data_IF_661169678522
#
_entry.id   IF_661169678522
#
_cell.length_a   1.000
_cell.length_b   1.000
_cell.length_c   1.000
_cell.angle_alpha   90.00
_cell.angle_beta   90.00
_cell.angle_gamma   90.00
#
_symmetry.space_group_name_H-M   'P 1'
#
loop_
_entity.id
_entity.type
_entity.pdbx_description
1 polymer ?
#
# COMPACT_ATOMS: atom_id res chain seq x y z
N UNK A 1 -7.20 19.05 9.60
CA UNK A 1 -6.46 17.78 10.19
C UNK A 1 -4.85 18.04 10.45
N UNK A 2 -4.60 18.30 11.82
CA UNK A 2 -3.07 18.51 11.89
C UNK A 2 -2.19 17.06 11.77
N UNK A 3 -1.62 16.81 10.97
CA UNK A 3 -1.15 15.70 11.19
C UNK A 3 0.32 15.53 11.65
N UNK A 4 0.60 15.15 12.78
CA UNK A 4 2.38 15.22 13.64
C UNK A 4 2.84 14.06 13.20
N UNK A 5 3.91 14.35 12.47
CA UNK A 5 4.64 13.65 11.95
C UNK A 5 5.64 13.52 13.09
N UNK A 6 5.90 12.56 14.14
CA UNK A 6 7.29 12.47 14.87
C UNK A 6 8.48 11.15 14.24
N UNK A 7 9.34 12.00 14.42
CA UNK A 7 10.58 10.78 14.18
C UNK A 7 10.15 9.77 15.18
N UNK A 8 9.74 8.70 15.35
CA UNK A 8 9.66 7.71 15.95
C UNK A 8 11.47 7.48 16.36
N UNK A 9 11.18 7.56 17.66
CA UNK A 9 12.73 6.46 17.91
C UNK A 9 12.49 5.01 17.63
N UNK A 10 13.22 4.73 17.48
CA UNK A 10 13.69 3.37 16.69
C UNK A 10 12.63 1.99 17.32
N UNK A 11 12.30 2.60 18.77
CA UNK A 11 11.53 1.64 19.22
C UNK A 11 9.57 1.10 18.48
N UNK A 12 9.80 0.37 18.03
CA UNK A 12 8.83 -0.14 17.46
C UNK A 12 7.70 -0.60 18.59
N UNK A 13 7.24 0.12 19.39
CA UNK A 13 6.44 -0.10 20.42
C UNK A 13 5.15 0.49 20.49
N UNK A 14 5.00 1.47 19.27
CA UNK A 14 3.44 2.15 19.00
C UNK A 14 2.84 1.43 17.91
N UNK A 15 3.63 0.44 17.14
CA UNK A 15 2.90 -0.13 16.21
C UNK A 15 2.75 -1.16 16.02
N UNK A 16 3.10 -1.83 17.47
CA UNK A 16 2.42 -3.73 17.68
C UNK A 16 1.97 -3.41 18.91
N UNK A 17 0.25 -3.71 18.37
CA UNK A 17 -0.24 -4.29 19.86
C UNK A 17 -0.16 -5.77 20.00
N UNK A 18 0.17 -6.32 21.33
CA UNK A 18 0.56 -7.30 21.99
C UNK A 18 -1.00 -7.71 22.22
N UNK A 19 -1.48 -8.77 21.84
CA UNK A 19 -2.77 -9.08 23.29
C UNK A 19 -2.24 -10.94 23.48
N UNK A 20 -2.87 -10.89 24.63
CA UNK A 20 -2.50 -12.13 25.37
C UNK A 20 -2.04 -13.47 24.96
N UNK A 21 -2.09 -13.86 23.68
CA UNK A 21 -1.30 -14.90 23.07
C UNK A 21 -0.19 -15.02 22.72
N UNK A 22 0.53 -13.81 22.54
CA UNK A 22 2.01 -13.41 22.24
C UNK A 22 1.44 -12.92 20.41
N UNK A 23 0.21 -12.69 20.17
CA UNK A 23 0.32 -12.17 19.02
C UNK A 23 0.62 -10.59 18.61
N UNK A 24 1.29 -10.15 17.45
CA UNK A 24 1.71 -8.86 17.27
C UNK A 24 0.98 -8.55 16.14
N UNK A 25 0.29 -7.38 15.75
CA UNK A 25 0.04 -6.42 14.54
C UNK A 25 1.06 -5.23 14.73
N UNK A 26 0.79 -4.52 13.51
CA UNK A 26 1.24 -3.35 12.87
C UNK A 26 -0.61 -2.70 12.83
N UNK A 27 -0.49 -1.85 13.83
CA UNK A 27 -1.77 -1.02 13.90
C UNK A 27 -1.87 0.37 13.92
N UNK A 28 -3.25 1.46 12.81
CA UNK A 28 -3.06 2.68 13.64
C UNK A 28 -4.35 2.50 14.41
N UNK A 29 -4.21 3.39 15.68
CA UNK A 29 -4.89 3.32 17.23
C UNK A 29 -5.38 4.50 16.82
N UNK A 30 -6.74 5.18 16.71
CA UNK A 30 -7.42 6.78 16.67
C UNK A 30 -7.42 6.81 18.60
N UNK A 31 -6.69 7.94 18.79
CA UNK A 31 -6.67 8.48 20.70
C UNK A 31 -7.59 9.87 20.45
N UNK A 32 -8.06 9.96 21.55
CA UNK A 32 -8.51 11.23 22.37
C UNK A 32 -10.03 11.39 21.72
N UNK A 33 -10.38 12.25 20.95
CA UNK A 33 -11.68 12.35 20.04
C UNK A 33 -11.79 11.56 19.11
N UNK A 34 -10.77 10.86 18.54
CA UNK A 34 -10.65 10.24 17.32
C UNK A 34 -11.23 8.50 17.65
N UNK A 35 -11.58 7.85 16.88
CA UNK A 35 -12.42 6.50 16.99
C UNK A 35 -11.53 5.37 16.07
N UNK A 36 -11.55 4.01 16.28
CA UNK A 36 -11.53 3.19 15.79
C UNK A 36 -10.01 2.94 15.67
N UNK A 37 -9.62 1.53 15.21
CA UNK A 37 -8.60 0.89 15.11
C UNK A 37 -8.05 0.09 13.57
N UNK A 38 -7.43 0.30 13.00
CA UNK A 38 -7.12 -0.54 11.96
C UNK A 38 -5.61 -1.14 11.78
N UNK A 39 -6.02 -2.47 11.90
CA UNK A 39 -4.78 -3.46 11.80
C UNK A 39 -4.73 -3.66 10.39
N UNK A 40 -3.00 -4.09 10.39
CA UNK A 40 -2.64 -4.17 8.86
C UNK A 40 -2.99 -5.66 8.02
N UNK A 41 -3.58 -5.99 7.06
CA UNK A 41 -4.05 -6.95 6.31
C UNK A 41 -3.08 -7.92 5.44
N UNK A 42 -2.19 -6.64 4.88
CA UNK A 42 -1.32 -6.73 3.92
C UNK A 42 -0.03 -7.20 4.36
N UNK A 43 0.44 -8.36 5.04
CA UNK A 43 1.49 -8.24 5.27
C UNK A 43 2.54 -8.51 4.10
N UNK A 44 3.78 -7.79 4.29
CA UNK A 44 5.40 -7.89 3.57
C UNK A 44 5.92 -9.35 3.71
N UNK A 45 5.86 -9.84 2.72
CA UNK A 45 6.67 -11.34 2.54
C UNK A 45 8.22 -11.28 3.08
N UNK A 46 8.56 -12.09 3.62
CA UNK A 46 9.94 -11.91 4.29
C UNK A 46 10.09 -11.08 5.01
N UNK A 47 9.57 -9.80 5.86
CA UNK A 47 9.54 -8.80 5.78
C UNK A 47 8.86 -9.16 7.23
N UNK A 48 7.78 -9.56 7.53
CA UNK A 48 6.77 -9.36 8.64
C UNK A 48 6.36 -10.90 8.77
N UNK A 49 6.37 -11.53 7.88
CA UNK A 49 6.58 -13.19 8.29
C UNK A 49 6.79 -13.83 6.88
N UNK A 50 7.28 -15.19 7.28
CA UNK A 50 7.71 -16.05 6.59
C UNK A 50 7.22 -16.85 5.48
N UNK A 51 6.87 -16.69 3.93
CA UNK A 51 6.02 -17.31 3.61
C UNK A 51 6.66 -19.28 3.51
N UNK A 52 5.61 -20.38 3.43
CA UNK A 52 6.52 -21.37 3.98
C UNK A 52 7.07 -21.97 5.05
N UNK A 53 7.20 -20.94 6.05
CA UNK A 53 8.09 -21.21 7.56
C UNK A 53 8.08 -22.65 7.34
N UNK A 54 7.98 -23.70 7.75
CA UNK A 54 7.52 -24.94 7.94
C UNK A 54 8.65 -25.66 6.40
N UNK A 55 8.96 -25.16 5.44
CA UNK A 55 9.90 -25.56 4.12
C UNK A 55 11.33 -24.90 4.37
N UNK A 56 11.26 -23.75 4.63
CA UNK A 56 12.33 -23.02 4.48
C UNK A 56 13.37 -22.71 6.37
N UNK A 57 11.99 -22.90 7.47
CA UNK A 57 13.46 -23.14 8.49
C UNK A 57 13.99 -23.97 8.63
N UNK A 58 15.54 -23.63 9.12
CA UNK A 58 16.40 -25.12 9.23
C UNK A 58 17.29 -25.13 7.75
N UNK A 59 16.38 -24.81 6.70
CA UNK A 59 17.25 -24.62 4.82
C UNK A 59 18.24 -23.15 4.95
N UNK A 60 17.63 -22.14 5.42
CA UNK A 60 18.90 -21.72 5.31
C UNK A 60 19.05 -20.65 6.17
N UNK A 61 20.01 -19.97 7.09
CA UNK A 61 20.54 -19.25 8.42
C UNK A 61 19.91 -17.91 8.35
N UNK A 62 19.90 -17.91 7.36
CA UNK A 62 19.09 -15.87 7.11
C UNK A 62 17.59 -16.23 7.81
N UNK A 63 16.78 -17.33 7.68
CA UNK A 63 15.34 -17.22 7.96
C UNK A 63 15.47 -17.95 9.46
N UNK A 64 16.21 -18.35 10.18
CA UNK A 64 16.44 -18.23 11.24
C UNK A 64 16.30 -17.51 12.48
N UNK A 65 16.45 -16.10 11.95
CA UNK A 65 16.65 -15.04 12.33
C UNK A 65 15.42 -14.98 13.64
N UNK A 66 15.38 -14.53 14.80
CA UNK A 66 14.03 -14.55 15.98
C UNK A 66 13.32 -13.08 15.13
N UNK A 67 13.06 -13.03 14.22
CA UNK A 67 11.90 -12.01 13.43
C UNK A 67 10.53 -12.58 14.45
N UNK A 68 9.90 -11.68 15.31
CA UNK A 68 8.37 -11.73 15.42
C UNK A 68 7.87 -11.78 14.20
N UNK A 69 7.12 -13.21 13.83
CA UNK A 69 5.83 -12.84 13.34
C UNK A 69 5.19 -12.39 13.20
N UNK A 70 4.64 -11.48 12.50
CA UNK A 70 3.21 -10.85 12.62
C UNK A 70 2.24 -11.24 12.14
N UNK A 71 1.01 -10.96 13.39
CA UNK A 71 -0.31 -11.49 12.68
C UNK A 71 -1.18 -9.99 11.72
N UNK A 72 -1.78 -10.90 10.41
CA UNK A 72 -2.29 -9.97 9.63
C UNK A 72 -3.95 -9.83 10.09
N UNK A 73 -4.07 -8.29 10.51
CA UNK A 73 -5.73 -8.11 11.07
C UNK A 73 -6.69 -8.83 9.67
N UNK A 74 -7.88 -8.64 10.58
CA UNK A 74 -8.79 -9.20 9.45
C UNK A 74 -9.36 -8.67 8.29
N UNK A 75 -10.05 -9.03 7.45
CA UNK A 75 -10.40 -7.87 6.62
C UNK A 75 -12.04 -7.57 6.43
N UNK A 76 -12.00 -6.40 6.05
CA UNK A 76 -12.88 -5.34 6.24
C UNK A 76 -13.29 -5.08 7.32
N UNK A 77 -12.17 -4.18 8.02
CA UNK A 77 -12.15 -3.37 8.85
C UNK A 77 -12.64 -1.88 8.98
N UNK A 78 -13.91 -1.62 9.97
CA UNK A 78 -13.92 -0.24 9.60
C UNK A 78 -13.41 0.67 9.50
N UNK A 79 -13.75 2.03 9.13
CA UNK A 79 -12.50 3.17 9.11
C UNK A 79 -12.38 3.67 10.25
N UNK A 80 -11.33 4.56 10.31
CA UNK A 80 -11.13 5.35 11.29
C UNK A 80 -12.10 6.95 11.22
N UNK A 81 -12.52 7.05 12.50
CA UNK A 81 -13.41 8.35 12.41
C UNK A 81 -12.59 9.50 13.58
N UNK A 82 -12.01 10.70 12.72
CA UNK A 82 -11.40 11.73 13.53
C UNK A 82 -11.85 12.96 12.73
N UNK A 83 -11.38 14.11 13.65
CA UNK A 83 -11.89 15.69 13.70
C UNK A 83 -13.45 15.31 12.76
N UNK A 84 -14.47 14.58 12.59
CA UNK A 84 -15.68 14.29 11.86
C UNK A 84 -15.38 14.30 10.56
N UNK A 85 -14.41 13.90 10.68
CA UNK A 85 -13.85 12.58 8.78
C UNK A 85 -14.09 11.30 9.40
N UNK A 86 -14.24 10.89 8.38
CA UNK A 86 -14.47 9.47 7.75
C UNK A 86 -12.68 9.38 7.16
N UNK A 87 -11.59 8.08 7.80
CA UNK A 87 -10.45 7.91 7.29
C UNK A 87 -9.90 6.22 6.95
N UNK A 88 -9.85 6.41 5.30
CA UNK A 88 -9.46 4.57 5.12
C UNK A 88 -8.20 4.65 5.26
N UNK A 89 -7.20 3.82 6.02
CA UNK A 89 -6.27 3.32 6.53
C UNK A 89 -5.65 2.29 5.32
N UNK A 90 -4.22 2.60 5.04
CA UNK A 90 -3.51 1.67 4.82
C UNK A 90 -1.78 1.38 5.28
N UNK A 91 -1.19 0.48 5.54
CA UNK A 91 0.00 0.51 6.50
C UNK A 91 1.12 0.17 5.42
N UNK A 92 2.21 0.94 5.36
CA UNK A 92 3.08 0.50 4.34
C UNK A 92 3.01 0.04 3.26
N UNK A 93 3.29 -0.64 2.80
CA UNK A 93 3.25 -1.82 1.86
C UNK A 93 2.02 -1.81 1.18
N UNK A 94 0.75 -1.51 1.93
CA UNK A 94 -0.70 -1.98 1.69
C UNK A 94 -0.82 -0.87 0.69
N UNK A 95 -0.29 0.22 0.85
CA UNK A 95 -0.43 1.16 -0.24
C UNK A 95 -0.39 0.68 -1.60
N UNK A 96 0.79 -0.35 -2.16
CA UNK A 96 0.61 -0.53 -3.53
C UNK A 96 -0.55 -1.90 -4.16
N UNK A 97 -1.24 -2.05 -3.07
CA UNK A 97 -2.69 -3.07 -3.93
C UNK A 97 -3.89 -2.05 -3.48
N UNK A 98 -3.92 -1.68 -5.17
CA UNK A 98 -4.65 -0.60 -5.70
C UNK A 98 -6.13 -1.19 -5.00
N UNK A 99 -6.71 -2.26 -5.36
CA UNK A 99 -8.44 -3.06 -4.98
C UNK A 99 -8.63 -2.44 -3.25
N UNK A 100 -7.29 -3.02 -2.90
CA UNK A 100 -7.33 -3.38 -0.81
C UNK A 100 -7.87 -1.93 -0.91
N UNK A 101 -6.58 -0.41 -1.36
CA UNK A 101 -7.47 0.90 -1.12
C UNK A 101 -8.63 1.15 -1.58
N UNK A 102 -8.92 1.14 -2.29
CA UNK A 102 -10.31 1.31 -3.44
C UNK A 102 -11.08 0.64 -2.44
N UNK A 103 -11.29 -0.34 -1.46
CA UNK A 103 -12.36 -0.88 -1.25
C UNK A 103 -12.51 0.37 0.41
N UNK A 104 -10.97 0.51 1.03
CA UNK A 104 -10.84 1.19 2.04
C UNK A 104 -11.78 3.14 2.10
N UNK A 105 -11.37 3.23 0.39
CA UNK A 105 -12.09 4.68 -0.12
C UNK A 105 -13.42 4.50 -0.38
N UNK A 106 -14.21 3.52 -0.21
CA UNK A 106 -15.87 3.29 -1.04
C UNK A 106 -16.45 4.62 0.51
N UNK A 107 -16.08 4.11 1.93
CA UNK A 107 -16.45 4.44 3.11
C UNK A 107 -15.67 5.54 3.43
N UNK A 108 -14.50 6.30 3.13
CA UNK A 108 -13.90 7.23 3.39
C UNK A 108 -14.07 8.47 2.75
N UNK A 109 -13.57 10.08 3.24
CA UNK A 109 -13.63 10.70 3.01
C UNK A 109 -11.97 11.52 2.79
N UNK A 110 -11.13 10.91 2.86
CA UNK A 110 -9.60 10.47 2.83
C UNK A 110 -9.19 9.25 3.14
N UNK A 111 -7.81 9.34 2.80
CA UNK A 111 -6.69 8.41 2.90
C UNK A 111 -5.34 8.67 3.61
N UNK A 112 -5.76 7.86 4.42
CA UNK A 112 -3.92 7.87 5.45
C UNK A 112 -3.54 6.69 5.13
N UNK A 113 -1.74 7.27 5.13
CA UNK A 113 -0.85 6.10 5.09
C UNK A 113 0.12 6.49 5.75
N UNK A 114 0.60 5.39 6.62
CA UNK A 114 1.78 5.33 7.54
C UNK A 114 2.83 4.08 6.94
N UNK A 115 3.92 4.65 7.06
CA UNK A 115 4.89 3.57 6.73
C UNK A 115 6.01 4.01 7.15
N UNK A 116 7.11 2.83 7.87
CA UNK A 116 8.58 3.07 7.92
C UNK A 116 9.31 2.66 6.50
N UNK A 117 9.43 3.79 6.22
CA UNK A 117 10.78 3.35 5.09
C UNK A 117 12.04 3.33 4.80
N UNK A 118 12.37 2.40 6.27
CA UNK A 118 13.91 2.92 6.70
C UNK A 118 14.41 1.67 6.10
N UNK A 119 14.21 0.83 5.40
CA UNK A 119 14.64 -0.33 4.89
C UNK A 119 14.93 0.03 3.69
N UNK A 120 14.28 1.39 2.96
CA UNK A 120 15.01 1.54 1.82
C UNK A 120 15.89 2.55 1.70
N UNK A 121 16.65 3.10 2.91
CA UNK A 121 17.12 3.73 3.05
C UNK A 121 17.49 4.98 1.83
N UNK A 122 18.72 5.14 0.97
CA UNK A 122 18.65 6.73 0.34
C UNK A 122 18.37 6.06 -0.68
N UNK A 123 17.97 4.85 -1.31
CA UNK A 123 17.54 4.45 -2.35
C UNK A 123 16.40 5.23 -2.77
N UNK A 124 15.63 5.18 -4.24
CA UNK A 124 14.43 5.68 -5.14
C UNK A 124 13.44 4.82 -4.46
N UNK A 125 13.59 3.59 -3.58
CA UNK A 125 12.70 3.20 -3.22
C UNK A 125 11.31 4.31 -2.31
N UNK A 126 12.00 4.85 -1.04
CA UNK A 126 10.51 5.77 -0.69
C UNK A 126 10.25 7.09 -1.54
N UNK A 127 10.58 7.11 -3.05
CA UNK A 127 10.19 8.27 -4.02
C UNK A 127 8.99 6.98 -4.76
N UNK A 128 9.65 6.02 -4.94
CA UNK A 128 8.24 5.17 -5.84
C UNK A 128 7.51 4.50 -4.89
N UNK A 129 7.50 4.66 -3.93
CA UNK A 129 6.65 4.55 -3.25
C UNK A 129 5.51 5.61 -2.69
N UNK A 130 6.05 6.62 -2.84
CA UNK A 130 5.46 7.62 -3.02
C UNK A 130 4.03 7.99 -4.26
N UNK A 131 5.37 7.66 -5.31
CA UNK A 131 4.19 7.77 -6.01
C UNK A 131 3.36 6.89 -6.42
N UNK A 132 3.36 5.27 -5.51
CA UNK A 132 2.14 4.31 -5.49
C UNK A 132 1.17 5.53 -4.60
N UNK A 133 1.20 6.34 -3.53
CA UNK A 133 0.62 7.20 -3.06
C UNK A 133 -0.08 7.96 -4.12
N UNK A 134 0.51 8.50 -4.64
CA UNK A 134 -0.40 9.77 -6.07
C UNK A 134 -1.18 8.81 -6.20
N UNK A 135 -1.10 7.70 -7.11
CA UNK A 135 -1.69 6.95 -8.18
C UNK A 135 -3.08 6.60 -7.26
N UNK A 136 -3.09 6.37 -5.74
CA UNK A 136 -4.23 5.88 -5.33
C UNK A 136 -5.32 7.00 -4.46
N UNK A 137 -4.29 7.91 -4.86
CA UNK A 137 -5.45 9.15 -4.72
C UNK A 137 -5.99 9.72 -5.94
N UNK A 138 -5.28 9.63 -7.18
CA UNK A 138 -6.02 9.81 -8.17
C UNK A 138 -7.20 8.98 -8.50
N UNK A 139 -6.69 7.77 -8.56
CA UNK A 139 -7.82 6.25 -8.99
C UNK A 139 -9.07 6.21 -7.67
N UNK A 140 -9.18 6.94 -6.50
CA UNK A 140 -10.01 7.31 -5.73
C UNK A 140 -10.79 8.39 -5.35
N UNK A 141 -10.19 9.04 -5.84
CA UNK A 141 -10.53 10.63 -6.13
C UNK A 141 -10.64 11.28 -4.51
N UNK A 142 -9.34 10.64 -3.65
CA UNK A 142 -9.46 11.59 -2.89
C UNK A 142 -7.94 11.87 -2.03
N UNK A 143 -7.92 12.49 -1.01
CA UNK A 143 -7.05 13.10 -0.47
C UNK A 143 -6.03 11.89 0.27
N UNK A 144 -4.88 12.23 0.07
CA UNK A 144 -3.61 11.42 0.86
C UNK A 144 -3.12 11.86 1.47
N UNK A 145 -3.15 11.52 2.85
CA UNK A 145 -1.96 11.44 4.19
C UNK A 145 -1.17 11.01 4.19
N UNK A 146 -0.05 11.22 3.82
CA UNK A 146 1.53 10.45 3.99
C UNK A 146 1.91 10.50 5.03
N UNK A 147 2.38 9.57 6.31
CA UNK A 147 3.16 10.01 7.55
C UNK A 147 4.29 8.78 7.30
N UNK A 148 5.67 9.35 7.13
CA UNK A 148 6.84 7.80 7.34
C UNK A 148 7.99 8.08 7.76
N UNK A 149 8.15 7.16 8.29
CA UNK A 149 10.15 7.28 9.09
C UNK A 149 10.74 7.29 7.90
N UNK A 150 11.80 8.65 7.44
CA UNK A 150 12.67 7.92 6.77
C UNK A 150 12.21 8.37 5.56
N UNK A 151 11.25 8.18 5.17
CA UNK A 151 10.44 8.44 3.47
C UNK A 151 10.03 9.85 3.23
N UNK A 152 9.64 9.87 2.65
CA UNK A 152 8.81 11.20 1.99
C UNK A 152 7.38 11.60 2.79
N UNK A 153 7.43 12.32 3.57
CA UNK A 153 5.97 12.78 4.12
C UNK A 153 5.36 13.66 3.72
N UNK A 154 4.36 13.79 3.17
CA UNK A 154 3.72 14.15 1.99
C UNK A 154 2.04 14.22 2.07
N UNK A 155 1.24 15.38 2.30
CA UNK A 155 -0.39 15.38 1.62
C UNK A 155 -0.63 15.78 0.17
N UNK A 156 -0.98 14.83 -0.54
CA UNK A 156 -1.29 14.20 -2.07
C UNK A 156 -3.09 14.56 -2.22
N UNK A 157 -3.27 15.43 -2.91
CA UNK A 157 -4.43 15.77 -3.53
C UNK A 157 -5.42 14.21 -4.14
N UNK A 158 -6.87 15.00 -4.59
CA UNK A 158 -7.44 14.23 -5.03
C UNK A 158 -7.31 13.81 -7.23
N UNK A 159 -6.34 15.02 -7.09
CA UNK A 159 -5.87 14.59 -8.77
C UNK A 159 -4.11 13.96 -8.74
N UNK A 160 -4.27 13.45 -7.64
CA UNK A 160 -2.33 13.18 -7.28
C UNK A 160 -1.15 13.87 -7.49
N UNK A 161 -1.30 15.57 -7.19
CA UNK A 161 -0.37 16.23 -6.81
C UNK A 161 -0.02 16.30 -5.35
N UNK A 162 1.34 16.68 -5.14
CA UNK A 162 1.48 16.59 -3.82
C UNK A 162 1.45 18.54 -3.46
N UNK A 163 0.86 18.35 -2.83
CA UNK A 163 0.36 19.42 -1.81
C UNK A 163 1.22 20.00 -0.88
N UNK A 164 1.67 19.35 0.01
CA UNK A 164 2.94 19.91 0.20
C UNK A 164 3.85 18.75 0.72
N UNK A 165 4.75 19.07 1.07
CA UNK A 165 5.45 17.58 2.12
C UNK A 165 7.52 18.00 2.73
N UNK A 166 7.32 16.99 2.95
CA UNK A 166 8.26 17.30 4.23
C UNK A 166 9.99 16.75 3.47
N UNK A 167 10.93 17.49 3.79
CA UNK A 167 12.63 16.39 3.60
C UNK A 167 12.78 15.37 4.32
N UNK A 168 13.17 14.65 3.34
CA UNK A 168 13.17 13.22 4.13
C UNK A 168 14.61 13.38 5.43
N UNK A 169 14.63 12.19 6.16
CA UNK A 169 16.18 12.12 7.06
C UNK A 169 16.02 13.22 7.98
N UNK A 170 14.91 13.91 7.84
CA UNK A 170 14.88 14.85 8.95
C UNK A 170 13.75 14.86 10.14
N UNK A 171 13.83 15.10 11.17
CA UNK A 171 12.66 15.25 12.32
C UNK A 171 11.73 16.73 12.12
N UNK A 172 10.92 16.83 11.41
CA UNK A 172 9.87 18.06 10.94
C UNK A 172 8.52 17.68 11.43
N UNK A 173 7.93 18.56 11.73
CA UNK A 173 6.68 18.96 11.77
C UNK A 173 5.87 19.67 10.06
N UNK A 174 5.28 18.49 9.45
CA UNK A 174 4.21 18.93 7.93
C UNK A 174 2.78 19.20 8.74
N UNK A 175 2.57 20.59 8.52
CA UNK A 175 1.33 21.16 8.56
C UNK A 175 0.56 21.92 7.26
N UNK A 176 -0.16 20.89 6.91
CA UNK A 176 -1.33 20.98 5.55
C UNK A 176 -2.52 20.57 5.57
N UNK A 177 -3.36 21.02 4.37
CA UNK A 177 -4.88 21.13 4.58
C UNK A 177 -4.97 19.89 3.78
N UNK A 178 -5.54 19.36 4.31
CA UNK A 178 -6.51 18.10 3.37
C UNK A 178 -8.02 17.84 3.41
N UNK A 179 -8.47 17.98 2.04
CA UNK A 179 -10.19 18.06 2.05
C UNK A 179 -11.05 16.82 1.97
N UNK A 180 -11.78 16.78 2.81
CA UNK A 180 -12.64 15.24 2.96
C UNK A 180 -13.37 15.53 1.56
N UNK A 181 -13.28 14.29 0.89
CA UNK A 181 -13.94 13.74 -0.62
C UNK A 181 -15.19 13.20 -0.61
N UNK A 182 -15.87 13.28 -1.17
CA UNK A 182 -16.99 12.31 -1.40
C UNK A 182 -17.55 11.84 -2.40
N UNK A 183 -18.16 10.67 -2.85
CA UNK A 183 -18.62 10.23 -4.03
C UNK A 183 -17.53 8.76 -4.73
N UNK A 184 -18.06 8.14 -5.68
CA UNK A 184 -17.18 7.06 -5.96
C UNK A 184 -16.62 7.47 -7.38
N UNK A 185 -15.35 6.72 -7.69
CA UNK A 185 -14.89 6.78 -9.46
C UNK A 185 -15.12 5.96 -9.44
N UNK A 186 -14.86 5.41 -10.91
CA UNK A 186 -14.94 4.11 -11.57
C UNK A 186 -14.70 3.22 -11.18
N UNK A 187 -13.11 3.14 -10.80
CA UNK A 187 -12.60 2.41 -10.18
C UNK A 187 -12.65 2.31 -8.66
N UNK A 188 -12.64 3.42 -7.73
CA UNK A 188 -13.64 3.10 -6.99
C UNK A 188 -14.83 2.07 -6.57
N UNK A 189 -15.45 2.10 -7.53
CA UNK A 189 -16.86 1.35 -7.79
C UNK A 189 -16.25 -0.47 -8.02
N UNK A 190 -15.50 -0.55 -8.80
CA UNK A 190 -15.10 -1.78 -9.99
C UNK A 190 -13.55 -2.28 -9.46
N UNK A 191 -12.96 -1.61 -8.96
CA UNK A 191 -11.65 -2.30 -8.76
C UNK A 191 -11.28 -2.42 -10.11
N UNK A 192 -10.17 -3.24 -10.26
CA UNK A 192 -9.33 -3.87 -10.78
C UNK A 192 -10.12 -5.05 -12.15
N UNK A 193 -11.01 -5.20 -11.70
CA UNK A 193 -11.82 -6.41 -12.07
C UNK A 193 -11.84 -6.48 -13.77
N UNK A 194 -12.35 -5.23 -14.38
CA UNK A 194 -12.73 -4.43 -15.84
C UNK A 194 -11.57 -4.50 -16.55
N UNK A 195 -10.35 -3.97 -15.95
CA UNK A 195 -9.04 -4.57 -16.29
C UNK A 195 -8.79 -5.73 -17.17
N UNK A 196 -8.53 -6.91 -15.92
CA UNK A 196 -8.75 -8.25 -16.24
C UNK A 196 -9.43 -9.08 -17.08
N UNK A 197 -11.00 -8.35 -17.03
CA UNK A 197 -11.55 -9.20 -17.97
C UNK A 197 -11.33 -8.81 -19.47
N UNK A 198 -10.78 -7.09 -19.93
CA UNK A 198 -10.75 -6.65 -21.04
C UNK A 198 -9.58 -7.59 -21.27
N UNK A 199 -8.54 -7.56 -20.57
CA UNK A 199 -6.74 -8.57 -21.06
C UNK A 199 -7.22 -9.77 -21.59
N UNK A 200 -7.82 -10.97 -20.87
CA UNK A 200 -9.15 -12.01 -21.19
C UNK A 200 -9.61 -11.82 -22.25
N UNK A 201 -10.09 -11.02 -22.65
CA UNK A 201 -10.79 -11.03 -23.73
C UNK A 201 -10.10 -10.69 -25.10
N UNK A 202 -9.36 -10.35 -24.79
CA UNK A 202 -8.02 -9.43 -25.52
C UNK A 202 -7.05 -11.11 -25.78
N UNK A 203 -6.83 -11.93 -25.20
CA UNK A 203 -5.59 -12.93 -25.37
C UNK A 203 -6.16 -13.71 -25.98
N UNK A 204 -7.45 -14.58 -25.30
CA UNK A 204 -8.37 -15.83 -26.15
C UNK A 204 -8.43 -15.61 -27.49
N UNK A 205 -8.84 -14.72 -28.47
CA UNK A 205 -8.25 -14.85 -29.80
C UNK A 205 -7.46 -15.22 -30.72
N UNK A 206 -5.78 -14.68 -29.32
CA UNK A 206 -4.97 -14.80 -29.94
C UNK A 206 -4.24 -16.41 -29.82
N UNK A 207 -5.19 -17.07 -28.95
CA UNK A 207 -5.05 -18.85 -28.59
C UNK A 207 -5.38 -19.55 -29.83
N UNK A 208 -6.67 -18.87 -30.20
CA UNK A 208 -7.17 -19.10 -31.35
C UNK A 208 -7.11 -19.48 -32.91
N UNK A 209 -5.37 -18.30 -33.34
CA UNK A 209 -4.79 -18.03 -34.82
C UNK A 209 -4.15 -19.01 -35.13
N UNK A 210 -4.40 -19.64 -36.28
CA UNK A 210 -3.51 -20.75 -36.01
C UNK A 210 -2.34 -20.25 -36.39
N UNK A 211 -1.05 -20.70 -36.04
CA UNK A 211 0.37 -20.40 -36.39
C UNK A 211 0.35 -20.75 -38.27
N UNK A 212 0.12 -19.60 -38.96
CA UNK A 212 0.53 -19.79 -40.29
C UNK A 212 2.31 -19.95 -40.74
N UNK A 213 1.90 -21.27 -40.78
CA UNK A 213 3.51 -21.52 -41.20
C UNK A 213 4.36 -20.86 -41.92
N UNK A 214 5.15 -20.17 -41.63
CA UNK A 214 6.18 -19.42 -42.54
C UNK A 214 6.59 -20.59 -43.50
N UNK A 215 6.43 -21.04 -44.40
CA UNK A 215 7.03 -21.80 -45.28
C UNK A 215 8.22 -20.53 -46.64
N UNK A 216 9.25 -20.81 -46.14
CA UNK A 216 10.27 -20.42 -46.29
C UNK A 216 10.16 -20.96 -47.71
N UNK A 217 9.86 -20.14 -48.62
CA UNK A 217 10.74 -20.36 -50.39
C UNK A 217 12.02 -20.54 -50.17
N UNK A 218 12.51 -21.80 -50.26
CA UNK A 218 13.94 -21.93 -50.16
C UNK A 218 14.00 -21.69 -52.38
N UNK A 219 14.82 -20.63 -52.54
CA UNK A 219 14.47 -20.39 -54.24
C UNK A 219 16.04 -21.37 -54.14
N UNK A 220 15.61 -22.44 -55.00
CA UNK A 220 16.85 -23.31 -55.67
C UNK A 220 17.40 -22.43 -56.63
N UNK A 221 18.80 -21.91 -56.46
CA UNK A 221 19.66 -21.54 -57.96
C UNK A 221 20.79 -23.06 -57.53
N UNK A 222 19.99 -23.68 -58.79
CA UNK A 222 21.01 -24.20 -59.71
C UNK A 222 21.28 -23.65 -60.69
N UNK A 223 22.64 -23.05 -61.13
CA UNK A 223 23.25 -23.61 -62.67
C UNK A 223 24.58 -22.42 -62.66
#
# INVERSE_FOLDING_TARGET
LHCFTHSFPTRRSSDLQREGRGLYYNSVIALGNAEGEYRKEHLVPFGEYLPLERWLRGTIAFFDLPMPAMTPGPAGQPPIRAAGTVIGNAICYEIIYADLVAERARDAELLLTVSNDTWFGASIGPLQHLQMARLRALENGRYVIRATSNGVTAVVDHHGHIVASAPQFETVTLLAEAVPMQGLTPFTRTGSWPAWLLSVLLVLPGLHLPQRQRHGTAASRRS
#
